data_IF_728035112308
#
_entry.id   IF_728035112308
#
_cell.length_a   1.000
_cell.length_b   1.000
_cell.length_c   1.000
_cell.angle_alpha   90.00
_cell.angle_beta   90.00
_cell.angle_gamma   90.00
#
_symmetry.space_group_name_H-M   'P 1'
#
loop_
_entity.id
_entity.type
_entity.pdbx_description
1 polymer ?
#
# COMPACT_ATOMS: atom_id res chain seq x y z
N UNK A 1 4.26 26.57 23.35
CA UNK A 1 4.66 26.43 21.84
C UNK A 1 4.12 24.88 22.25
N UNK A 2 3.89 24.12 23.17
CA UNK A 2 2.87 22.43 22.99
C UNK A 2 2.04 22.70 22.64
N UNK A 3 0.96 23.50 22.58
CA UNK A 3 -0.51 23.21 22.18
C UNK A 3 -0.87 22.99 20.61
N UNK A 4 -0.57 23.36 19.45
CA UNK A 4 -0.52 23.37 18.23
C UNK A 4 0.00 21.71 18.10
N UNK A 5 1.15 20.76 18.12
CA UNK A 5 1.42 19.80 17.57
C UNK A 5 0.41 18.87 18.56
N UNK A 6 -0.09 19.27 19.96
CA UNK A 6 -1.26 18.31 20.02
C UNK A 6 -2.29 18.36 19.83
N UNK A 7 -2.94 19.41 19.00
CA UNK A 7 -3.99 19.66 18.32
C UNK A 7 -4.03 19.10 16.88
N UNK A 8 -2.97 19.32 15.90
CA UNK A 8 -2.61 18.31 14.88
C UNK A 8 -3.03 17.12 14.80
N UNK A 9 -2.42 16.38 16.11
CA UNK A 9 -1.88 14.83 16.20
C UNK A 9 -3.78 14.46 16.53
N UNK A 10 -4.61 15.28 17.24
CA UNK A 10 -5.59 15.21 17.19
C UNK A 10 -6.44 14.72 16.04
N UNK A 11 -6.16 15.74 15.51
CA UNK A 11 -7.20 16.04 14.01
C UNK A 11 -6.73 14.76 13.00
N UNK A 12 -5.96 14.69 12.96
CA UNK A 12 -5.32 13.23 12.20
C UNK A 12 -5.76 12.00 12.47
N UNK A 13 -5.58 11.58 14.23
CA UNK A 13 -6.91 10.53 14.91
C UNK A 13 -7.95 10.59 14.28
N UNK A 14 -8.59 11.49 14.36
CA UNK A 14 -10.04 11.74 14.22
C UNK A 14 -10.13 11.60 13.01
N UNK A 15 -9.68 12.29 11.87
CA UNK A 15 -9.92 11.77 10.62
C UNK A 15 -9.84 10.18 9.92
N UNK A 16 -8.43 9.34 10.70
CA UNK A 16 -8.25 8.24 10.42
C UNK A 16 -9.30 7.40 11.14
N UNK A 17 -10.00 7.68 12.17
CA UNK A 17 -10.99 7.22 13.02
C UNK A 17 -12.53 7.08 12.16
N UNK A 18 -12.71 8.04 11.58
CA UNK A 18 -13.88 8.42 11.05
C UNK A 18 -13.51 7.88 9.40
N UNK A 19 -12.57 8.25 9.08
CA UNK A 19 -12.15 6.95 7.54
C UNK A 19 -12.32 5.73 7.99
N UNK A 20 -11.67 4.71 8.82
CA UNK A 20 -11.80 3.56 9.18
C UNK A 20 -13.57 3.08 9.44
N UNK A 21 -14.20 3.83 10.27
CA UNK A 21 -15.61 3.54 10.46
C UNK A 21 -16.67 3.94 9.55
N UNK A 22 -16.48 4.51 8.34
CA UNK A 22 -17.24 4.91 7.12
C UNK A 22 -16.66 4.25 5.76
N UNK A 23 -15.50 3.73 6.00
CA UNK A 23 -14.72 2.91 4.48
C UNK A 23 -14.32 1.86 4.76
N UNK A 24 -13.92 1.61 5.89
CA UNK A 24 -13.41 0.14 6.25
C UNK A 24 -11.94 0.25 6.18
N UNK A 25 -11.26 1.60 5.96
CA UNK A 25 -9.60 1.37 5.31
C UNK A 25 -9.15 2.03 6.77
N UNK A 26 -8.15 0.70 7.15
CA UNK A 26 -7.53 0.51 8.29
C UNK A 26 -5.87 1.83 7.95
N UNK A 27 -5.87 2.77 8.41
CA UNK A 27 -4.39 3.40 8.46
C UNK A 27 -3.50 3.94 9.55
N UNK A 28 -4.53 3.32 10.69
CA UNK A 28 -4.08 3.54 12.42
C UNK A 28 -2.58 2.46 12.75
N UNK A 29 -2.45 2.02 11.57
CA UNK A 29 -1.43 1.39 12.07
C UNK A 29 0.06 1.39 10.64
N UNK A 30 0.16 2.78 10.61
CA UNK A 30 0.68 3.61 9.28
C UNK A 30 2.16 4.22 10.49
N UNK A 31 3.26 4.33 10.04
CA UNK A 31 4.16 5.50 10.48
C UNK A 31 3.61 6.93 10.52
N UNK A 32 3.73 7.29 12.11
CA UNK A 32 2.86 8.93 11.80
C UNK A 32 3.36 9.70 11.28
N UNK A 33 4.85 9.65 11.00
CA UNK A 33 5.38 10.60 10.13
C UNK A 33 5.26 10.81 8.72
N UNK A 34 4.56 9.45 8.01
CA UNK A 34 4.46 9.23 6.58
C UNK A 34 3.13 8.74 6.50
N UNK A 35 2.15 8.87 7.41
CA UNK A 35 0.85 9.31 6.80
C UNK A 35 0.45 11.09 7.41
N UNK A 36 1.24 11.74 8.43
CA UNK A 36 0.65 12.90 8.51
C UNK A 36 1.30 13.73 7.27
N UNK A 37 2.52 13.50 6.38
CA UNK A 37 3.08 14.08 5.78
C UNK A 37 2.22 14.25 4.31
N UNK A 38 2.00 12.56 3.84
CA UNK A 38 0.72 12.78 3.36
C UNK A 38 -0.89 13.19 3.25
N UNK A 39 -1.17 12.99 4.96
CA UNK A 39 -2.48 13.91 4.51
C UNK A 39 -2.24 15.30 4.51
N UNK A 40 -1.00 16.38 4.66
CA UNK A 40 -0.74 17.70 4.43
C UNK A 40 -0.40 17.61 3.18
N UNK A 41 0.17 16.72 2.25
CA UNK A 41 0.50 16.85 0.81
C UNK A 41 -1.02 16.55 0.10
N UNK A 42 -1.80 16.00 0.50
CA UNK A 42 -3.31 15.98 0.09
C UNK A 42 -4.29 16.97 0.38
N UNK A 43 -4.02 17.55 0.95
CA UNK A 43 -4.72 18.99 2.15
C UNK A 43 -4.41 20.74 1.08
N UNK A 44 -3.02 19.82 0.32
CA UNK A 44 -2.48 21.07 -0.48
C UNK A 44 -3.09 21.11 -1.91
N UNK A 45 -3.03 19.66 -2.30
CA UNK A 45 -3.17 19.54 -3.85
C UNK A 45 -5.35 19.65 -3.99
N UNK A 46 -5.68 19.38 -2.95
CA UNK A 46 -7.09 19.45 -2.71
C UNK A 46 -7.59 20.83 -2.40
N UNK A 47 -6.63 21.25 -2.06
CA UNK A 47 -6.81 23.34 -1.45
C UNK A 47 -7.80 23.55 -0.33
N UNK A 48 -7.54 22.39 0.54
CA UNK A 48 -8.27 21.80 1.79
C UNK A 48 -7.11 22.43 2.99
N UNK A 49 -7.75 23.60 3.48
CA UNK A 49 -7.17 25.05 4.43
C UNK A 49 -6.57 24.13 5.76
N UNK A 50 -7.91 23.10 6.31
CA UNK A 50 -7.61 22.02 7.94
C UNK A 50 -8.23 20.88 7.02
N UNK A 51 -7.72 19.74 8.17
CA UNK A 51 -7.68 18.42 8.33
C UNK A 51 -9.31 18.37 8.99
N UNK A 52 -10.04 18.84 9.75
CA UNK A 52 -11.66 18.73 9.81
C UNK A 52 -12.38 18.94 8.58
N UNK A 53 -12.02 20.28 7.63
CA UNK A 53 -12.64 19.97 6.82
C UNK A 53 -12.51 18.85 5.65
N UNK A 54 -11.52 18.59 5.58
CA UNK A 54 -11.03 17.12 5.05
C UNK A 54 -12.06 15.95 5.71
N UNK A 55 -12.19 16.16 6.71
CA UNK A 55 -12.70 15.02 7.74
C UNK A 55 -14.58 15.47 7.02
N UNK A 56 -14.45 16.39 7.20
CA UNK A 56 -15.84 16.65 6.49
C UNK A 56 -16.88 16.50 5.71
N UNK A 57 -15.72 17.08 4.45
CA UNK A 57 -15.73 16.42 3.42
C UNK A 57 -15.74 14.99 2.52
N UNK A 58 -14.68 14.30 3.32
CA UNK A 58 -14.53 12.79 2.61
C UNK A 58 -15.79 11.70 3.57
N UNK A 59 -16.01 12.06 4.22
CA UNK A 59 -17.73 11.07 4.57
C UNK A 59 -18.78 11.08 3.27
N UNK A 60 -18.67 12.31 2.96
CA UNK A 60 -19.85 13.01 1.65
C UNK A 60 -19.52 12.14 0.08
N UNK A 61 -18.22 12.76 0.26
CA UNK A 61 -17.64 12.52 -1.50
C UNK A 61 -16.90 11.20 -1.40
N UNK A 62 -17.50 9.93 -1.98
CA UNK A 62 -16.74 8.70 -2.39
C UNK A 62 -15.41 9.53 -3.64
N UNK A 63 -15.38 10.32 -4.35
CA UNK A 63 -14.37 10.64 -5.11
C UNK A 63 -13.44 10.79 -4.71
N UNK A 64 -13.98 12.50 -3.59
CA UNK A 64 -12.47 13.02 -2.73
C UNK A 64 -11.93 12.04 -2.03
N UNK A 65 -12.73 10.66 -1.60
CA UNK A 65 -12.15 9.61 -0.33
C UNK A 65 -11.27 8.97 -1.33
N UNK A 66 -11.74 8.43 -2.81
CA UNK A 66 -11.04 7.69 -3.03
C UNK A 66 -9.75 8.18 -3.56
N UNK A 67 -9.42 9.41 -4.15
CA UNK A 67 -8.41 10.01 -4.16
C UNK A 67 -7.25 10.08 -2.82
N UNK A 68 -8.12 10.41 -1.76
CA UNK A 68 -7.55 10.22 -0.35
C UNK A 68 -6.69 8.95 -0.45
N UNK A 69 -7.18 7.77 -0.53
CA UNK A 69 -6.90 6.29 -0.56
C UNK A 69 -6.01 6.25 -1.69
N UNK A 70 -5.26 6.80 -2.54
CA UNK A 70 -4.76 6.72 -4.05
C UNK A 70 -3.26 7.57 -3.11
N UNK A 71 -3.51 8.50 -2.63
CA UNK A 71 -2.51 9.39 -2.40
C UNK A 71 -1.85 8.90 -1.15
N UNK A 72 -2.83 8.85 0.27
CA UNK A 72 -2.21 8.36 1.40
C UNK A 72 -1.43 7.09 1.47
N UNK A 73 -2.03 5.79 0.22
CA UNK A 73 -1.33 4.43 0.24
C UNK A 73 -0.18 4.93 -0.27
N UNK A 74 0.95 3.99 -0.28
CA UNK A 74 2.51 4.29 -0.29
C UNK A 74 2.55 3.05 -1.56
N UNK A 75 2.27 3.63 -2.73
CA UNK A 75 2.57 2.70 -4.08
C UNK A 75 3.75 2.88 -4.63
N UNK A 76 5.18 2.84 -3.55
CA UNK A 76 5.89 2.75 -3.78
C UNK A 76 7.08 1.42 -4.26
N UNK A 77 7.32 0.99 -5.84
CA UNK A 77 7.75 -0.26 -5.74
C UNK A 77 8.49 -0.28 -7.27
N UNK A 78 9.46 -0.85 -7.41
CA UNK A 78 10.41 -1.13 -7.90
C UNK A 78 10.88 -2.48 -8.38
N UNK A 79 11.44 -2.70 -9.40
CA UNK A 79 11.79 -4.07 -10.40
C UNK A 79 12.88 -4.77 -9.40
N UNK A 80 12.87 -5.82 -8.29
CA UNK A 80 13.95 -6.25 -7.77
C UNK A 80 14.08 -5.85 -6.20
N UNK A 81 13.39 -5.05 -6.16
CA UNK A 81 13.21 -4.64 -4.76
C UNK A 81 13.87 -5.56 -3.79
N UNK A 82 14.88 -5.21 -3.20
CA UNK A 82 15.09 -5.99 -1.90
C UNK A 82 15.60 -7.23 -2.60
N UNK A 83 17.04 -7.10 -3.28
CA UNK A 83 18.09 -8.14 -3.83
C UNK A 83 17.68 -9.34 -3.15
N UNK A 84 18.00 -9.41 -1.63
CA UNK A 84 18.59 -10.29 -0.72
C UNK A 84 17.32 -11.02 -0.53
N UNK A 85 15.97 -10.62 -0.61
CA UNK A 85 14.69 -11.18 -0.62
C UNK A 85 14.60 -12.53 -1.53
N UNK A 86 14.66 -11.91 -3.04
CA UNK A 86 14.86 -12.67 -4.45
C UNK A 86 15.79 -13.92 -4.08
N UNK A 87 17.13 -13.68 -3.64
CA UNK A 87 18.24 -14.42 -3.51
C UNK A 87 17.95 -15.92 -2.22
N UNK A 88 16.50 -15.23 -1.50
CA UNK A 88 16.65 -16.08 -0.69
C UNK A 88 15.55 -16.97 -1.41
N UNK A 89 14.55 -16.51 -2.03
CA UNK A 89 13.32 -17.26 -2.77
C UNK A 89 13.95 -18.28 -4.02
N UNK A 90 15.32 -18.15 -4.43
CA UNK A 90 15.74 -18.62 -5.32
C UNK A 90 16.55 -20.03 -5.07
N UNK A 91 17.16 -19.44 -3.34
CA UNK A 91 17.62 -20.97 -2.82
C UNK A 91 16.97 -21.64 -2.00
N UNK A 92 15.77 -21.02 -1.13
CA UNK A 92 14.94 -21.66 -0.35
C UNK A 92 13.63 -21.93 -0.67
N UNK A 93 12.71 -21.41 -1.39
CA UNK A 93 11.45 -21.40 -2.27
C UNK A 93 11.85 -22.17 -3.40
N UNK A 94 12.64 -21.82 -4.27
CA UNK A 94 12.47 -22.44 -5.77
C UNK A 94 12.59 -23.73 -5.66
N UNK A 95 13.62 -24.43 -5.06
CA UNK A 95 13.78 -26.32 -4.80
C UNK A 95 12.27 -26.86 -4.63
N UNK A 96 11.38 -25.94 -3.46
CA UNK A 96 10.18 -26.84 -3.04
C UNK A 96 9.49 -26.53 -4.21
N UNK A 97 9.51 -25.54 -4.72
CA UNK A 97 7.79 -25.28 -5.70
C UNK A 97 8.72 -26.50 -7.23
N UNK A 98 9.79 -26.38 -7.41
CA UNK A 98 10.27 -27.62 -8.24
C UNK A 98 9.50 -29.06 -8.20
N UNK A 99 8.78 -29.25 -6.78
CA UNK A 99 8.43 -30.48 -6.69
C UNK A 99 7.24 -30.46 -6.96
N UNK A 100 6.29 -29.66 -6.91
CA UNK A 100 4.86 -29.17 -7.52
C UNK A 100 4.70 -29.12 -8.67
N UNK A 101 3.48 -30.43 -9.81
CA UNK A 101 2.89 -29.67 -10.98
C UNK A 101 2.50 -28.24 -11.14
N UNK A 102 1.90 -27.63 -10.12
CA UNK A 102 1.27 -26.82 -10.47
C UNK A 102 1.16 -26.02 -9.26
N UNK A 103 1.53 -24.52 -9.97
CA UNK A 103 1.97 -23.33 -8.81
C UNK A 103 1.19 -22.37 -8.88
N UNK A 104 0.62 -21.77 -7.30
CA UNK A 104 -0.43 -20.60 -7.60
C UNK A 104 0.78 -19.67 -5.92
N UNK A 105 1.00 -18.45 -7.12
CA UNK A 105 1.16 -17.17 -5.75
C UNK A 105 0.59 -15.95 -6.13
N UNK A 106 0.10 -16.01 -4.62
CA UNK A 106 -0.88 -14.44 -4.33
C UNK A 106 0.34 -13.64 -4.04
N UNK A 107 0.29 -12.29 -4.92
CA UNK A 107 1.01 -10.77 -4.31
C UNK A 107 -0.12 -9.96 -3.69
N UNK A 108 -0.37 -9.65 -2.47
CA UNK A 108 -0.98 -8.80 -1.99
C UNK A 108 -0.58 -7.21 -1.55
N UNK A 109 -1.04 -6.56 -2.17
CA UNK A 109 -0.56 -5.16 -2.55
C UNK A 109 0.63 -4.83 -3.48
N UNK A 110 0.00 -5.60 -4.72
CA UNK A 110 1.31 -5.80 -5.25
C UNK A 110 1.47 -4.07 -6.40
N UNK A 111 1.04 -3.04 -6.50
CA UNK A 111 0.91 -1.79 -6.53
C UNK A 111 0.93 -1.60 -8.00
N UNK A 112 1.97 -0.89 -8.75
CA UNK A 112 1.84 -1.12 -10.01
C UNK A 112 2.65 -2.75 -10.89
N UNK A 113 2.76 -3.46 -10.16
CA UNK A 113 3.21 -5.00 -10.53
C UNK A 113 4.61 -4.83 -10.11
N UNK A 114 5.54 -4.15 -10.28
CA UNK A 114 7.29 -4.38 -10.52
C UNK A 114 7.62 -5.98 -9.74
N UNK A 115 6.79 -5.95 -8.56
CA UNK A 115 7.14 -7.18 -7.88
C UNK A 115 6.62 -8.35 -8.26
N UNK A 116 5.07 -8.62 -9.13
CA UNK A 116 5.21 -9.79 -9.28
C UNK A 116 5.58 -10.16 -10.95
N UNK A 117 6.04 -9.29 -11.71
CA UNK A 117 6.83 -8.62 -12.90
C UNK A 117 8.15 -9.45 -12.57
N UNK A 118 9.14 -8.97 -11.19
CA UNK A 118 10.25 -9.47 -10.40
C UNK A 118 10.09 -11.03 -10.10
N UNK A 119 8.90 -11.46 -9.52
CA UNK A 119 9.12 -12.51 -9.64
C UNK A 119 8.73 -13.85 -10.68
N UNK A 120 7.64 -13.25 -11.55
CA UNK A 120 7.70 -13.88 -12.91
C UNK A 120 8.32 -14.12 -14.18
N UNK A 121 9.90 -13.41 -13.57
CA UNK A 121 10.99 -13.53 -13.93
C UNK A 121 11.92 -13.97 -13.84
N UNK A 122 12.14 -14.62 -12.24
CA UNK A 122 12.62 -15.33 -11.33
C UNK A 122 12.00 -16.53 -11.98
N UNK A 123 10.70 -17.17 -11.96
CA UNK A 123 10.13 -18.25 -12.43
C UNK A 123 10.74 -18.96 -13.56
N UNK A 124 10.83 -18.19 -14.36
CA UNK A 124 11.34 -18.10 -15.86
C UNK A 124 12.16 -18.77 -16.22
N UNK A 125 13.27 -18.34 -15.34
CA UNK A 125 14.52 -18.20 -15.48
C UNK A 125 14.57 -19.48 -15.04
N UNK A 126 13.97 -20.12 -13.81
CA UNK A 126 13.96 -21.12 -13.33
C UNK A 126 12.81 -22.51 -14.22
N UNK A 127 12.47 -21.89 -15.06
CA UNK A 127 11.40 -22.49 -15.45
C UNK A 127 10.11 -23.42 -15.05
N UNK A 128 9.67 -22.65 -14.24
CA UNK A 128 8.76 -22.74 -13.20
C UNK A 128 7.68 -22.15 -13.56
N UNK A 129 7.40 -20.77 -15.03
CA UNK A 129 6.72 -19.96 -14.89
C UNK A 129 5.18 -20.35 -15.36
N UNK A 130 5.53 -21.38 -16.81
CA UNK A 130 4.31 -22.11 -17.51
C UNK A 130 3.72 -22.92 -16.70
N UNK A 131 4.32 -23.54 -15.41
CA UNK A 131 3.26 -24.36 -14.16
C UNK A 131 2.39 -23.45 -13.57
N UNK A 132 2.79 -22.33 -13.44
CA UNK A 132 2.66 -20.88 -12.27
C UNK A 132 1.43 -20.19 -12.67
N UNK A 133 0.42 -20.13 -11.69
CA UNK A 133 -0.96 -19.31 -12.08
C UNK A 133 -0.43 -17.50 -10.90
N UNK A 134 -0.31 -16.77 -11.27
CA UNK A 134 0.20 -15.70 -10.65
C UNK A 134 -1.30 -14.95 -10.15
N UNK A 135 -1.32 -14.59 -9.05
CA UNK A 135 -2.80 -13.80 -8.44
C UNK A 135 -1.80 -12.17 -8.43
N UNK A 136 -2.71 -11.48 -8.59
CA UNK A 136 -2.19 -10.30 -8.04
C UNK A 136 -3.11 -8.84 -7.48
N UNK A 137 -3.38 -8.19 -6.73
CA UNK A 137 -4.07 -7.71 -5.69
C UNK A 137 -3.37 -6.49 -4.95
N UNK A 138 -4.57 -5.68 -5.77
CA UNK A 138 -4.24 -3.87 -4.96
C UNK A 138 -5.53 -3.41 -3.98
N UNK A 139 -5.90 -2.68 -3.43
CA UNK A 139 -6.94 -1.41 -3.03
C UNK A 139 -7.30 -0.72 -3.74
#
# INVERSE_FOLDING_TARGET
>A
MSNFQNDEDYDIHALLEVVFLKWGYDFRGYSKASITRRIFYFLQEERIEKIPELQYRIVRDKKLFSRFVKDVTVNVTEMFRDPVFYQQVKKQIIPQLRTYPHIKIWHAGCATGEEVYSLAMLLHQERLLERSTIYATDI
#
